data_IF_332783307429
#
_entry.id   IF_332783307429
#
_cell.length_a   1.000
_cell.length_b   1.000
_cell.length_c   1.000
_cell.angle_alpha   90.00
_cell.angle_beta   90.00
_cell.angle_gamma   90.00
#
_symmetry.space_group_name_H-M   'P 1'
#
loop_
_entity.id
_entity.type
_entity.pdbx_description
1 polymer ?
#
# COMPACT_ATOMS: atom_id res chain seq x y z
N UNK A 1 34.63 -5.12 14.00
CA UNK A 1 33.88 -5.17 15.10
C UNK A 1 34.91 -4.27 16.35
N UNK A 2 33.22 -3.09 16.15
CA UNK A 2 33.05 -2.37 17.54
C UNK A 2 33.11 -2.63 19.00
N UNK A 3 33.84 -2.94 19.99
CA UNK A 3 32.93 -2.89 21.17
C UNK A 3 32.33 -1.80 21.41
N UNK A 4 31.83 -2.44 22.74
CA UNK A 4 30.75 -1.61 23.59
C UNK A 4 31.72 -0.44 24.09
N UNK A 5 32.71 -0.74 24.90
CA UNK A 5 33.57 0.02 25.45
C UNK A 5 34.06 1.46 24.41
N UNK A 6 34.26 0.86 22.93
CA UNK A 6 34.98 1.98 22.21
C UNK A 6 33.45 2.82 21.60
N UNK A 7 32.44 2.19 21.70
CA UNK A 7 31.27 3.01 21.16
C UNK A 7 30.94 4.02 22.49
N UNK A 8 31.03 3.48 23.68
CA UNK A 8 30.49 4.72 24.69
C UNK A 8 31.74 5.65 24.87
N UNK A 9 32.76 5.00 24.68
CA UNK A 9 34.23 6.55 24.33
C UNK A 9 33.60 7.43 23.16
N UNK A 10 33.34 7.05 22.39
CA UNK A 10 32.65 7.82 20.87
C UNK A 10 31.58 8.64 21.28
N UNK A 11 30.59 8.53 21.97
CA UNK A 11 30.01 8.71 22.44
C UNK A 11 29.93 9.91 23.58
N UNK A 12 30.79 9.54 24.18
CA UNK A 12 31.07 10.21 25.57
C UNK A 12 31.54 11.55 24.86
N UNK A 13 32.85 11.70 23.41
CA UNK A 13 33.83 12.33 22.70
C UNK A 13 32.58 13.07 22.25
N UNK A 14 31.96 12.92 21.77
CA UNK A 14 30.42 13.85 20.58
C UNK A 14 30.01 14.65 21.88
N UNK A 15 29.47 13.77 23.16
CA UNK A 15 29.12 14.66 24.29
C UNK A 15 29.28 16.08 24.67
N UNK A 16 30.76 15.70 24.66
CA UNK A 16 31.69 16.58 25.23
C UNK A 16 31.86 17.62 24.18
N UNK A 17 32.21 17.55 22.89
CA UNK A 17 32.59 18.18 21.59
C UNK A 17 30.47 19.27 21.36
N UNK A 18 29.73 18.64 21.48
CA UNK A 18 28.21 19.11 21.59
C UNK A 18 27.82 20.26 23.09
N UNK A 19 28.86 19.85 24.34
CA UNK A 19 28.57 20.45 25.34
C UNK A 19 27.28 20.43 25.80
N UNK A 20 26.27 19.13 25.01
CA UNK A 20 25.18 18.64 25.34
C UNK A 20 24.76 16.85 25.77
N UNK A 21 24.67 16.32 26.97
CA UNK A 21 24.04 14.97 26.80
C UNK A 21 23.38 14.32 25.76
N UNK A 22 23.66 13.61 25.02
CA UNK A 22 22.69 12.83 23.86
C UNK A 22 21.74 11.80 24.64
N UNK A 23 22.48 11.18 25.91
CA UNK A 23 21.95 9.80 26.30
C UNK A 23 21.32 10.70 28.02
N UNK A 24 20.90 9.55 28.64
CA UNK A 24 20.18 9.50 30.43
C UNK A 24 20.71 7.84 30.11
N UNK A 25 21.04 7.95 31.63
CA UNK A 25 20.62 6.56 32.34
C UNK A 25 19.21 6.32 33.01
N UNK A 26 18.34 5.69 32.88
CA UNK A 26 17.07 5.13 33.63
C UNK A 26 17.70 3.93 34.01
N UNK A 27 16.18 3.45 35.19
CA UNK A 27 16.19 1.73 35.82
C UNK A 27 15.85 1.04 34.65
N UNK A 28 15.62 1.15 33.55
CA UNK A 28 15.72 0.19 32.20
C UNK A 28 16.66 0.40 31.34
N UNK A 29 18.20 1.36 31.59
CA UNK A 29 19.39 1.24 30.71
C UNK A 29 19.62 2.27 30.31
N UNK A 30 19.72 2.44 29.46
CA UNK A 30 20.73 3.82 28.73
C UNK A 30 19.12 4.44 27.29
N UNK A 31 18.85 5.35 27.51
CA UNK A 31 17.94 6.25 26.92
C UNK A 31 18.67 7.45 26.23
N UNK A 32 18.00 7.82 25.04
CA UNK A 32 18.05 9.23 24.53
C UNK A 32 17.68 10.52 25.21
N UNK A 33 18.32 11.68 25.40
CA UNK A 33 17.20 12.87 26.12
C UNK A 33 16.62 13.38 24.91
N UNK A 34 15.68 14.06 24.84
CA UNK A 34 15.05 14.78 24.05
C UNK A 34 15.75 15.66 23.16
N UNK A 35 17.17 16.38 23.70
CA UNK A 35 18.13 16.44 22.35
C UNK A 35 18.86 15.39 21.68
N UNK A 36 19.05 14.19 21.93
CA UNK A 36 19.32 13.27 21.48
C UNK A 36 18.74 12.55 20.69
N UNK A 37 17.30 12.27 20.95
CA UNK A 37 16.24 12.19 19.85
C UNK A 37 16.40 13.20 18.61
N UNK A 38 16.31 15.01 18.51
CA UNK A 38 16.20 15.81 17.63
C UNK A 38 17.50 15.30 17.06
N UNK A 39 18.59 15.37 17.58
CA UNK A 39 20.18 14.97 16.77
C UNK A 39 20.02 13.41 16.20
N UNK A 40 19.46 12.86 16.66
CA UNK A 40 19.80 11.73 15.99
C UNK A 40 18.93 11.53 14.76
N UNK A 41 17.48 11.93 14.75
CA UNK A 41 16.68 12.66 13.42
C UNK A 41 17.77 13.55 12.41
N UNK A 42 18.50 14.04 12.70
CA UNK A 42 19.12 14.95 11.75
C UNK A 42 20.14 13.99 11.11
N UNK A 43 20.89 13.72 11.93
CA UNK A 43 22.18 12.94 11.34
C UNK A 43 21.70 11.80 10.72
N UNK A 44 20.78 10.76 11.19
CA UNK A 44 20.24 9.81 10.54
C UNK A 44 19.80 9.81 8.94
N UNK A 45 19.35 11.43 8.93
CA UNK A 45 19.15 11.83 7.67
C UNK A 45 19.76 12.33 6.85
N UNK A 46 21.16 12.36 7.07
CA UNK A 46 22.42 13.09 6.63
C UNK A 46 23.26 11.64 6.27
N UNK A 47 23.15 10.78 6.83
CA UNK A 47 24.18 8.98 6.88
C UNK A 47 22.75 8.34 5.80
N UNK A 48 21.93 8.50 5.57
CA UNK A 48 20.67 7.64 4.64
C UNK A 48 21.28 8.43 3.47
N UNK A 49 21.72 9.82 3.45
CA UNK A 49 21.88 10.57 1.90
C UNK A 49 23.46 10.57 1.64
N UNK A 50 24.22 10.15 2.69
CA UNK A 50 25.57 8.93 2.19
C UNK A 50 24.99 8.12 1.87
N UNK A 51 24.72 7.40 2.78
CA UNK A 51 24.32 5.92 2.47
C UNK A 51 23.49 5.54 1.12
N UNK A 52 22.83 6.26 0.50
CA UNK A 52 21.99 6.65 -1.05
C UNK A 52 23.15 6.93 -2.08
N UNK A 53 24.09 7.86 -2.09
CA UNK A 53 25.31 8.21 -2.81
C UNK A 53 26.17 7.02 -2.59
N UNK A 54 26.53 6.57 -1.88
CA UNK A 54 27.55 5.20 -1.69
C UNK A 54 26.92 3.59 -2.34
N UNK A 55 25.32 3.74 -2.14
CA UNK A 55 24.85 2.32 -2.79
C UNK A 55 24.74 2.81 -4.26
N UNK A 56 24.05 4.42 -4.65
CA UNK A 56 24.37 4.31 -6.55
C UNK A 56 25.65 4.29 -6.99
N UNK A 57 26.72 4.79 -6.72
CA UNK A 57 28.07 4.18 -7.12
C UNK A 57 27.98 2.46 -6.98
N UNK A 58 27.97 1.94 -5.74
CA UNK A 58 27.51 0.17 -5.89
C UNK A 58 27.05 -0.16 -6.70
N UNK A 59 26.14 -0.10 -6.62
CA UNK A 59 25.14 -0.32 -7.96
C UNK A 59 25.11 0.12 -8.89
N UNK A 60 25.78 0.82 -9.58
CA UNK A 60 25.98 1.34 -10.91
C UNK A 60 25.91 0.00 -12.05
N UNK A 61 26.20 -1.13 -11.51
CA UNK A 61 25.67 -2.09 -12.13
C UNK A 61 24.29 -2.93 -12.41
N UNK A 62 23.38 -2.26 -11.72
CA UNK A 62 21.97 -2.48 -11.65
C UNK A 62 20.97 -1.22 -11.59
N UNK A 63 21.12 -0.15 -12.69
CA UNK A 63 20.70 0.63 -13.32
C UNK A 63 19.34 0.31 -14.33
N UNK A 64 19.32 -0.92 -14.49
CA UNK A 64 18.52 -1.42 -15.30
C UNK A 64 16.93 -1.87 -14.52
N UNK A 65 17.17 -1.71 -13.20
CA UNK A 65 15.94 -2.16 -12.34
C UNK A 65 15.22 -1.26 -12.21
N UNK A 66 14.16 -0.91 -12.40
CA UNK A 66 13.07 -0.25 -12.15
C UNK A 66 12.25 -1.50 -10.66
N UNK A 67 12.63 -0.47 -9.61
CA UNK A 67 12.41 -1.17 -8.05
C UNK A 67 11.21 -0.65 -7.57
N UNK A 68 9.94 -1.81 -7.19
CA UNK A 68 8.34 -0.93 -7.42
C UNK A 68 8.30 -1.68 -5.56
N UNK A 69 7.77 -1.56 -4.53
CA UNK A 69 7.00 -2.07 -3.79
C UNK A 69 5.64 -1.40 -4.13
N UNK A 70 5.27 -2.38 -3.28
CA UNK A 70 3.26 -2.12 -3.53
C UNK A 70 2.62 -3.06 -2.31
N UNK A 71 1.69 -2.40 -1.96
CA UNK A 71 0.63 -3.23 -1.09
C UNK A 71 0.02 -4.52 -1.77
N UNK A 72 0.10 -5.73 -1.37
CA UNK A 72 0.44 -6.95 -1.86
C UNK A 72 -1.02 -7.19 -2.61
N UNK A 73 -1.56 -6.69 -2.48
CA UNK A 73 -3.23 -7.02 -3.55
C UNK A 73 -3.76 -5.83 -4.36
N UNK A 74 -2.70 -4.95 -4.50
CA UNK A 74 -2.77 -4.07 -5.91
C UNK A 74 -1.71 -4.76 -6.65
N UNK A 75 -0.84 -4.97 -6.33
CA UNK A 75 0.46 -6.22 -6.48
C UNK A 75 0.05 -7.20 -7.38
N UNK A 76 -1.13 -7.79 -6.66
CA UNK A 76 -1.18 -9.15 -7.46
C UNK A 76 -2.55 -9.11 -7.88
N UNK A 77 -3.59 -8.25 -8.23
CA UNK A 77 -4.96 -8.43 -8.38
C UNK A 77 -4.51 -7.49 -9.72
N UNK A 78 -3.71 -5.83 -9.72
CA UNK A 78 -3.80 -5.29 -10.53
C UNK A 78 -2.15 -4.69 -11.32
N UNK A 79 -1.34 -4.85 -10.54
CA UNK A 79 -0.03 -4.40 -11.29
C UNK A 79 0.11 -5.94 -12.24
N UNK A 80 0.41 -6.96 -11.60
CA UNK A 80 0.98 -8.22 -12.11
C UNK A 80 0.49 -8.28 -13.21
N UNK A 81 -1.03 -8.98 -13.88
CA UNK A 81 -1.44 -9.11 -14.58
C UNK A 81 -1.15 -8.30 -16.01
N UNK A 82 -0.27 -7.10 -15.80
CA UNK A 82 -0.35 -5.89 -16.77
C UNK A 82 1.02 -5.97 -16.93
N UNK A 83 1.95 -6.42 -15.75
CA UNK A 83 3.50 -6.52 -16.26
C UNK A 83 3.82 -7.14 -17.73
N UNK A 84 3.06 -7.75 -18.20
CA UNK A 84 3.84 -8.47 -19.86
C UNK A 84 3.16 -7.71 -20.70
N UNK A 85 2.06 -6.86 -20.83
CA UNK A 85 2.35 -5.44 -21.70
C UNK A 85 3.25 -4.74 -21.11
N UNK A 86 4.21 -3.89 -20.02
CA UNK A 86 4.68 -3.45 -19.80
C UNK A 86 6.52 -3.99 -20.31
N UNK A 87 6.43 -4.82 -19.98
CA UNK A 87 7.69 -5.48 -20.72
C UNK A 87 8.22 -5.61 -21.68
N UNK A 88 6.86 -5.95 -22.81
CA UNK A 88 6.81 -6.14 -24.07
C UNK A 88 6.59 -4.26 -24.95
N UNK A 89 6.29 -3.37 -24.12
CA UNK A 89 6.78 -2.05 -24.50
C UNK A 89 8.17 -1.43 -24.43
N UNK A 90 8.78 -2.29 -23.28
CA UNK A 90 10.52 -1.92 -23.10
C UNK A 90 11.45 -3.01 -22.57
N UNK A 91 11.17 -3.99 -23.25
CA UNK A 91 12.24 -4.90 -22.71
C UNK A 91 13.22 -4.45 -21.95
N UNK A 92 13.66 -3.40 -22.64
CA UNK A 92 15.46 -3.33 -21.71
C UNK A 92 15.20 -3.33 -20.42
N UNK A 93 13.82 -2.39 -19.99
CA UNK A 93 13.60 -2.10 -18.63
C UNK A 93 13.13 -3.67 -17.39
N UNK A 94 13.97 -3.87 -16.62
CA UNK A 94 13.77 -4.67 -15.69
C UNK A 94 13.11 -4.23 -14.40
N UNK A 95 11.77 -4.99 -14.17
CA UNK A 95 11.53 -4.71 -12.97
C UNK A 95 11.48 -5.91 -11.83
N UNK A 96 11.55 -5.04 -10.37
CA UNK A 96 11.53 -5.98 -9.11
C UNK A 96 10.43 -5.43 -8.68
N UNK A 97 9.49 -6.41 -8.14
CA UNK A 97 8.25 -5.93 -7.59
C UNK A 97 8.86 -6.69 -5.77
N UNK A 98 8.18 -5.95 -5.57
CA UNK A 98 8.49 -7.04 -3.72
C UNK A 98 6.55 -6.17 -3.19
N UNK A 99 6.21 -7.03 -2.05
CA UNK A 99 5.04 -7.00 -1.96
C UNK A 99 4.92 -6.53 -0.88
N UNK A 100 4.67 -6.08 0.13
CA UNK A 100 4.64 -6.34 1.81
C UNK A 100 3.57 -4.95 2.26
N UNK A 101 3.23 -4.73 3.54
CA UNK A 101 2.89 -3.93 4.77
C UNK A 101 3.38 -2.88 4.87
N UNK A 102 5.11 -3.12 4.98
CA UNK A 102 5.98 -2.63 5.66
C UNK A 102 6.19 -0.95 5.45
N UNK A 103 6.86 -0.44 6.54
CA UNK A 103 6.75 1.16 6.05
C UNK A 103 8.27 0.73 4.87
N UNK A 104 8.40 1.42 3.80
CA UNK A 104 9.53 1.56 2.97
C UNK A 104 10.36 2.79 3.20
N UNK A 105 11.82 2.31 3.65
CA UNK A 105 12.40 3.56 4.00
C UNK A 105 13.29 3.48 2.61
N UNK A 106 12.90 4.62 1.64
CA UNK A 106 13.24 4.56 0.17
C UNK A 106 15.10 4.48 0.11
N UNK A 107 15.45 5.48 1.03
CA UNK A 107 17.02 5.34 0.97
C UNK A 107 17.71 4.09 1.63
N UNK A 108 17.22 2.82 2.35
CA UNK A 108 17.77 1.85 2.61
C UNK A 108 17.26 1.04 1.42
N UNK A 109 16.04 0.83 1.72
CA UNK A 109 15.18 -0.43 0.74
C UNK A 109 15.22 -0.41 -0.99
N UNK A 110 16.35 0.99 -0.88
CA UNK A 110 16.70 1.07 -2.75
C UNK A 110 15.30 0.76 -3.54
N UNK A 111 14.49 1.11 -3.15
CA UNK A 111 12.64 1.35 -3.93
C UNK A 111 12.99 3.17 -4.33
N UNK A 112 12.23 2.21 -6.14
CA UNK A 112 12.08 3.91 -6.59
C UNK A 112 10.77 4.22 -6.81
N UNK A 113 9.36 3.61 -6.23
CA UNK A 113 8.05 4.08 -6.34
C UNK A 113 7.49 2.74 -5.20
N UNK A 114 6.97 3.68 -4.20
CA UNK A 114 5.80 2.68 -3.44
C UNK A 114 4.60 2.57 -3.65
N UNK A 115 3.64 2.05 -3.80
CA UNK A 115 2.53 2.03 -3.78
C UNK A 115 1.68 1.64 -2.75
N UNK A 116 1.19 2.53 -1.91
CA UNK A 116 0.70 2.40 -0.66
C UNK A 116 -0.59 2.17 -0.54
N UNK A 117 -1.82 1.32 0.28
CA UNK A 117 -3.05 1.34 0.33
C UNK A 117 -3.07 2.15 1.97
N UNK A 118 -4.22 3.21 2.11
CA UNK A 118 -4.22 3.84 3.17
C UNK A 118 -4.77 5.28 3.32
N UNK A 119 -4.47 6.08 4.49
CA UNK A 119 -4.98 7.53 4.41
C UNK A 119 -3.15 7.87 3.81
N UNK A 120 -3.02 8.76 2.82
CA UNK A 120 -2.36 9.64 2.23
C UNK A 120 -1.75 10.81 3.88
N UNK A 121 -0.72 10.07 3.74
CA UNK A 121 0.18 10.84 5.43
C UNK A 121 1.28 10.87 5.29
N UNK A 122 2.16 10.94 3.54
CA UNK A 122 3.19 11.46 3.54
C UNK A 122 3.90 13.21 3.35
N UNK A 123 4.14 13.77 3.69
CA UNK A 123 4.03 15.20 3.72
C UNK A 123 5.17 15.49 2.91
N UNK A 124 6.75 14.37 3.24
CA UNK A 124 7.84 14.92 2.34
C UNK A 124 7.97 14.11 1.24
N UNK A 125 7.04 13.71 0.52
CA UNK A 125 7.04 12.40 -0.69
C UNK A 125 6.36 13.08 -1.59
N UNK A 126 6.46 12.92 -2.87
CA UNK A 126 5.71 13.13 -3.74
C UNK A 126 4.34 11.60 -3.85
N UNK A 127 3.17 12.18 -4.12
CA UNK A 127 2.28 11.25 -3.86
C UNK A 127 1.01 11.58 -4.87
N UNK A 128 0.84 10.47 -5.61
CA UNK A 128 -0.33 10.57 -6.64
C UNK A 128 -0.88 9.51 -6.20
N UNK A 129 -2.61 10.15 -6.20
CA UNK A 129 -3.42 9.18 -5.44
C UNK A 129 -4.59 8.74 -6.51
N UNK A 130 -4.80 7.66 -6.78
CA UNK A 130 -5.82 7.03 -7.94
C UNK A 130 -7.39 7.16 -7.25
N UNK A 131 -7.46 8.40 -8.48
CA UNK A 131 -9.06 8.48 -8.06
C UNK A 131 -10.12 7.94 -8.93
N UNK A 132 -11.16 8.25 -8.58
CA UNK A 132 -12.22 7.54 -8.90
C UNK A 132 -12.68 5.81 -8.31
N UNK A 133 -11.54 5.75 -7.09
CA UNK A 133 -12.02 4.48 -6.55
C UNK A 133 -13.22 4.53 -6.11
N UNK A 134 -13.82 3.14 -6.11
CA UNK A 134 -15.02 2.81 -4.92
C UNK A 134 -15.37 1.40 -4.93
N UNK A 135 -15.80 1.70 -3.45
CA UNK A 135 -16.05 0.22 -2.83
C UNK A 135 -17.66 -0.15 -2.83
N UNK A 136 -17.75 -1.70 -3.32
CA UNK A 136 -18.85 -1.72 -3.38
C UNK A 136 -18.88 -3.47 -2.92
N UNK A 137 -20.23 -3.79 -2.73
CA UNK A 137 -20.53 -5.34 -2.55
C UNK A 137 -20.34 -5.81 -4.03
N UNK A 138 -19.43 -7.10 -3.72
CA UNK A 138 -18.77 -8.35 -4.87
C UNK A 138 -19.41 -9.83 -4.45
N UNK A 139 -19.72 -11.07 -5.25
CA UNK A 139 -20.14 -12.32 -5.04
C UNK A 139 -19.80 -12.96 -5.96
N UNK A 140 -19.95 -13.97 -6.15
CA UNK A 140 -19.95 -14.98 -7.30
C UNK A 140 -21.12 -15.25 -7.91
N UNK A 141 -21.30 -15.22 -9.37
CA UNK A 141 -22.35 -14.88 -9.78
C UNK A 141 -23.33 -16.73 -9.20
N UNK A 142 -22.90 -17.61 -9.06
CA UNK A 142 -23.52 -19.04 -8.54
C UNK A 142 -24.17 -18.61 -6.94
N UNK A 143 -23.52 -17.90 -5.84
CA UNK A 143 -23.84 -17.26 -4.82
C UNK A 143 -24.90 -16.22 -5.08
N UNK A 144 -25.51 -15.39 -6.22
CA UNK A 144 -26.11 -14.69 -6.41
C UNK A 144 -27.18 -14.87 -6.80
N UNK A 145 -27.38 -15.93 -7.86
CA UNK A 145 -28.20 -16.78 -8.07
C UNK A 145 -29.11 -17.17 -7.09
N UNK A 146 -28.43 -18.23 -5.85
CA UNK A 146 -28.93 -18.61 -4.83
C UNK A 146 -29.69 -17.82 -4.01
N UNK A 147 -29.39 -16.65 -3.96
CA UNK A 147 -29.54 -15.51 -2.73
C UNK A 147 -30.36 -14.42 -3.58
N UNK A 148 -31.95 -14.37 -3.05
CA UNK A 148 -33.18 -12.98 -3.35
C UNK A 148 -32.17 -11.83 -2.62
N UNK A 149 -31.43 -11.34 -3.60
CA UNK A 149 -30.84 -9.77 -3.22
C UNK A 149 -31.44 -9.16 -4.12
N UNK A 150 -32.20 -8.07 -3.56
CA UNK A 150 -33.13 -6.92 -4.46
C UNK A 150 -32.55 -5.46 -4.10
N UNK A 151 -32.45 -5.37 -2.33
CA UNK A 151 -32.10 -4.36 -1.52
C UNK A 151 -30.73 -4.77 -0.66
N UNK A 152 -30.82 -3.12 -0.40
CA UNK A 152 -29.47 -3.53 0.42
C UNK A 152 -29.47 -4.05 2.07
N UNK A 153 -30.60 -3.89 2.31
CA UNK A 153 -31.23 -4.81 3.78
C UNK A 153 -31.31 -6.18 3.43
N UNK A 154 -31.07 -6.94 2.51
CA UNK A 154 -31.17 -7.87 2.27
C UNK A 154 -29.77 -8.27 2.66
N UNK A 155 -28.69 -7.79 2.34
CA UNK A 155 -27.59 -8.66 2.73
C UNK A 155 -27.58 -8.74 4.10
N UNK A 156 -27.86 -8.21 5.38
CA UNK A 156 -28.18 -8.30 6.68
C UNK A 156 -28.39 -9.79 6.94
N UNK A 157 -29.16 -10.76 5.97
CA UNK A 157 -29.50 -12.25 5.96
C UNK A 157 -28.35 -13.14 4.93
N UNK A 158 -27.08 -11.92 4.78
CA UNK A 158 -26.66 -13.17 3.88
C UNK A 158 -25.10 -13.41 4.55
N UNK A 159 -24.32 -14.12 3.97
CA UNK A 159 -22.55 -14.37 4.35
C UNK A 159 -21.51 -13.01 4.29
N UNK A 160 -21.89 -12.52 5.20
CA UNK A 160 -20.61 -11.30 4.57
C UNK A 160 -19.41 -11.65 5.04
N UNK A 161 -18.05 -11.51 3.99
CA UNK A 161 -17.14 -11.77 4.28
C UNK A 161 -16.22 -10.69 4.47
N UNK A 162 -15.78 -10.42 5.81
CA UNK A 162 -14.49 -8.89 6.41
C UNK A 162 -13.19 -9.18 5.80
N UNK A 163 -12.48 -8.15 5.37
CA UNK A 163 -11.77 -7.78 5.30
C UNK A 163 -10.42 -6.70 6.24
N UNK A 164 -9.75 -7.24 7.19
CA UNK A 164 -8.93 -5.92 7.57
C UNK A 164 -8.04 -5.07 7.32
N UNK A 165 -7.97 -5.44 5.51
CA UNK A 165 -7.33 -4.30 4.82
C UNK A 165 -7.84 -3.38 4.41
N UNK A 166 -9.41 -3.12 4.16
CA UNK A 166 -10.53 -2.15 3.50
C UNK A 166 -10.24 -0.73 4.53
N UNK A 167 -10.02 0.58 3.96
CA UNK A 167 -10.28 1.77 5.07
C UNK A 167 -11.53 1.84 4.94
N UNK A 168 -12.49 1.72 4.14
CA UNK A 168 -14.35 1.54 4.01
C UNK A 168 -14.83 0.25 4.65
N UNK A 169 -14.96 -0.17 6.01
CA UNK A 169 -15.53 -2.04 6.10
C UNK A 169 -17.02 -1.58 5.76
N UNK A 170 -17.75 -2.88 5.95
CA UNK A 170 -18.82 -3.03 6.10
C UNK A 170 -19.65 -2.16 7.27
N UNK A 171 -19.41 -1.81 8.69
CA UNK A 171 -19.79 -1.20 9.22
C UNK A 171 -20.22 0.42 8.96
N UNK A 172 -18.51 1.09 8.36
CA UNK A 172 -18.99 2.35 7.60
C UNK A 172 -20.00 2.26 6.18
N UNK A 173 -20.12 1.14 5.48
CA UNK A 173 -20.86 1.14 4.10
C UNK A 173 -22.77 1.13 4.51
N UNK A 174 -22.96 0.21 5.73
CA UNK A 174 -24.19 -0.20 5.45
C UNK A 174 -24.66 1.23 6.46
N UNK A 175 -23.76 1.67 6.72
CA UNK A 175 -23.96 3.40 8.19
C UNK A 175 -24.33 4.27 6.69
N UNK A 176 -23.46 4.85 6.07
CA UNK A 176 -23.68 4.99 4.84
C UNK A 176 -25.26 5.12 3.84
N UNK A 177 -25.46 4.06 3.84
CA UNK A 177 -27.13 3.62 3.12
C UNK A 177 -28.03 3.46 4.37
N UNK A 178 -27.78 4.24 5.82
CA UNK A 178 -28.59 3.83 6.69
C UNK A 178 -29.28 2.36 7.17
N UNK A 179 -28.46 1.73 6.57
CA UNK A 179 -28.77 0.17 7.41
C UNK A 179 -28.51 -0.05 8.62
N UNK A 180 -30.23 -0.33 9.44
CA UNK A 180 -29.74 -0.90 10.50
C UNK A 180 -30.07 -2.11 11.12
N UNK A 181 -30.01 -2.63 12.48
CA UNK A 181 -30.04 -4.12 13.00
C UNK A 181 -28.86 -4.74 12.75
N UNK A 182 -27.76 -4.42 11.60
CA UNK A 182 -26.53 -5.08 11.57
C UNK A 182 -25.82 -5.75 12.58
N UNK A 183 -25.59 -7.10 13.14
CA UNK A 183 -24.75 -7.30 14.21
C UNK A 183 -23.06 -7.50 14.02
N UNK A 184 -22.70 -7.05 13.37
CA UNK A 184 -21.42 -7.30 13.12
C UNK A 184 -20.96 -8.70 13.16
N UNK A 185 -21.22 -10.31 12.62
CA UNK A 185 -21.31 -11.73 12.30
C UNK A 185 -20.54 -11.45 11.02
N UNK A 186 -19.40 -11.97 11.26
CA UNK A 186 -19.15 -12.06 9.59
C UNK A 186 -18.38 -13.73 9.34
N UNK A 187 -18.70 -14.53 8.82
CA UNK A 187 -18.22 -16.04 8.85
C UNK A 187 -16.78 -16.01 8.41
N UNK A 188 -16.51 -15.48 7.82
CA UNK A 188 -14.87 -15.36 7.44
C UNK A 188 -14.32 -13.79 7.49
N UNK A 189 -13.04 -13.75 8.20
CA UNK A 189 -12.48 -12.68 8.15
C UNK A 189 -10.53 -13.08 7.70
N UNK A 190 -10.42 -11.96 6.92
CA UNK A 190 -9.08 -12.04 5.98
C UNK A 190 -8.23 -11.22 6.19
N UNK A 191 -7.49 -11.14 6.49
CA UNK A 191 -5.88 -9.77 6.64
C UNK A 191 -5.43 -9.13 5.50
N UNK A 192 -6.15 -9.88 4.08
CA UNK A 192 -5.77 -9.16 2.84
C UNK A 192 -7.31 -9.30 1.50
N UNK A 193 -7.14 -8.48 1.28
CA UNK A 193 -8.30 -8.22 -0.40
C UNK A 193 -8.13 -9.08 -0.91
N UNK A 194 -6.90 -9.52 -1.28
CA UNK A 194 -7.31 -10.54 -2.43
C UNK A 194 -7.26 -12.59 -1.76
N UNK A 195 -7.27 -12.07 -0.69
CA UNK A 195 -7.98 -13.71 -0.01
C UNK A 195 -9.33 -13.63 0.20
N UNK A 196 -10.36 -12.24 0.37
CA UNK A 196 -11.20 -12.05 0.43
C UNK A 196 -12.04 -12.21 -0.82
N UNK A 197 -11.54 -11.79 -1.98
CA UNK A 197 -12.00 -11.70 -3.66
C UNK A 197 -11.93 -13.02 -3.70
N UNK A 198 -11.03 -14.25 -3.12
CA UNK A 198 -10.57 -15.80 -3.68
C UNK A 198 -11.60 -16.36 -3.03
N UNK A 199 -12.46 -15.45 -1.96
CA UNK A 199 -12.77 -16.24 -1.06
C UNK A 199 -14.55 -16.26 -1.75
N UNK A 200 -14.80 -15.03 -1.68
CA UNK A 200 -16.06 -14.50 -2.98
C UNK A 200 -16.37 -14.81 -4.17
N UNK A 201 -14.69 -15.53 -4.77
CA UNK A 201 -15.11 -16.47 -6.57
C UNK A 201 -15.20 -17.66 -5.92
N UNK A 202 -14.93 -18.25 -4.77
CA UNK A 202 -15.48 -19.62 -4.37
C UNK A 202 -17.25 -19.53 -4.09
N UNK A 203 -17.75 -18.55 -4.20
CA UNK A 203 -19.06 -18.64 -3.70
C UNK A 203 -19.48 -18.62 -2.03
N UNK A 204 -17.88 -18.30 -1.23
CA UNK A 204 -18.17 -18.41 0.03
C UNK A 204 -19.25 -17.04 1.11
N UNK A 205 -19.56 -16.72 0.10
CA UNK A 205 -20.25 -15.23 0.94
C UNK A 205 -20.13 -13.50 -0.56
N UNK A 206 -20.49 -13.02 0.51
CA UNK A 206 -20.40 -11.26 -0.01
C UNK A 206 -19.00 -10.54 0.73
N UNK A 207 -18.16 -9.86 -0.32
CA UNK A 207 -17.14 -8.80 0.19
C UNK A 207 -17.83 -7.43 0.00
N UNK A 208 -17.24 -6.70 1.04
CA UNK A 208 -17.03 -5.04 0.32
C UNK A 208 -15.60 -5.19 -0.20
N UNK A 209 -15.87 -4.57 -1.32
CA UNK A 209 -14.16 -4.13 -1.85
C UNK A 209 -13.95 -3.21 -2.84
N UNK A 210 -13.00 -2.74 -3.29
CA UNK A 210 -13.02 -1.52 -4.13
C UNK A 210 -12.87 -2.31 -5.64
N UNK A 211 -13.44 -1.46 -6.70
CA UNK A 211 -13.94 -1.90 -7.97
C UNK A 211 -12.53 -1.93 -8.51
N UNK A 212 -11.22 -1.39 -8.37
CA UNK A 212 -10.21 -1.18 -8.47
C UNK A 212 -9.69 -2.70 -8.11
N UNK A 213 -9.65 -3.32 -7.61
CA UNK A 213 -9.31 -4.49 -7.22
C UNK A 213 -9.73 -5.39 -7.59
N UNK A 214 -11.24 -5.61 -8.05
CA UNK A 214 -12.38 -6.39 -8.00
C UNK A 214 -12.38 -6.57 -9.35
N UNK A 215 -11.34 -5.34 -10.19
CA UNK A 215 -12.48 -4.95 -11.94
C UNK A 215 -11.64 -6.50 -12.49
N UNK A 216 -10.58 -6.99 -12.04
CA UNK A 216 -10.31 -7.96 -13.40
C UNK A 216 -11.38 -9.16 -13.07
N UNK A 217 -11.32 -9.54 -11.21
CA UNK A 217 -12.28 -10.65 -11.35
C UNK A 217 -13.71 -10.27 -11.62
N UNK A 218 -14.32 -9.24 -12.00
CA UNK A 218 -15.82 -8.66 -12.77
C UNK A 218 -15.64 -8.79 -14.37
N UNK A 219 -14.42 -8.21 -14.69
CA UNK A 219 -14.28 -8.70 -16.31
C UNK A 219 -13.99 -10.39 -16.75
N UNK A 220 -13.47 -10.60 -15.87
CA UNK A 220 -13.54 -12.44 -16.23
C UNK A 220 -15.16 -13.60 -15.67
N UNK A 221 -15.70 -12.44 -15.23
CA UNK A 221 -17.23 -13.17 -14.91
C UNK A 221 -16.79 -14.08 -13.70
N UNK A 222 -15.95 -13.82 -13.00
CA UNK A 222 -15.32 -14.50 -11.45
C UNK A 222 -16.36 -14.06 -10.55
N UNK A 223 -16.64 -12.65 -10.73
CA UNK A 223 -17.14 -12.27 -9.83
C UNK A 223 -18.11 -10.98 -10.45
N UNK A 224 -19.31 -10.82 -9.48
CA UNK A 224 -20.43 -9.70 -9.96
C UNK A 224 -20.91 -9.00 -8.79
N UNK A 225 -20.91 -7.07 -9.18
CA UNK A 225 -21.54 -6.38 -8.79
C UNK A 225 -23.00 -6.54 -7.69
N UNK A 226 -22.95 -6.81 -6.13
CA UNK A 226 -24.51 -7.41 -5.85
C UNK A 226 -25.31 -6.15 -6.52
N UNK A 227 -25.06 -4.95 -6.50
CA UNK A 227 -25.65 -4.18 -6.20
C UNK A 227 -25.15 -3.01 -7.98
N UNK A 228 -25.97 -1.96 -8.53
CA UNK A 228 -25.30 -1.20 -9.43
C UNK A 228 -24.44 -0.17 -9.10
N UNK A 229 -24.17 0.98 -9.95
CA UNK A 229 -22.80 1.48 -9.15
C UNK A 229 -23.71 2.90 -8.42
N UNK A 230 -25.03 3.14 -8.40
CA UNK A 230 -25.39 4.16 -7.81
C UNK A 230 -25.09 4.12 -6.18
N UNK A 231 -25.04 2.81 -5.24
CA UNK A 231 -24.49 2.35 -4.25
C UNK A 231 -23.44 2.06 -3.76
N UNK A 232 -22.34 2.65 -4.65
CA UNK A 232 -20.89 2.71 -4.49
C UNK A 232 -20.81 3.80 -3.64
N UNK A 233 -19.74 3.90 -2.47
CA UNK A 233 -18.85 4.69 -1.95
C UNK A 233 -17.58 5.22 -2.36
N UNK A 234 -16.70 6.74 -2.52
CA UNK A 234 -16.12 6.90 -3.16
C UNK A 234 -14.95 6.47 -1.96
N UNK A 235 -13.74 6.06 -2.67
CA UNK A 235 -12.80 5.86 -1.60
C UNK A 235 -11.43 6.20 -2.29
N UNK A 236 -10.39 6.83 -1.42
CA UNK A 236 -8.71 7.05 -2.25
C UNK A 236 -8.31 6.46 -1.65
N UNK A 237 -8.11 5.47 -1.77
CA UNK A 237 -7.44 4.11 -0.66
C UNK A 237 -5.63 4.20 -1.57
N UNK A 238 -5.53 3.72 -2.69
CA UNK A 238 -4.56 3.53 -3.38
C UNK A 238 -3.55 4.77 -3.79
N UNK A 239 -2.06 4.88 -3.39
CA UNK A 239 -1.40 6.10 -3.70
C UNK A 239 0.19 5.39 -4.30
N UNK A 240 0.57 5.90 -5.34
CA UNK A 240 1.81 6.07 -5.48
C UNK A 240 2.85 7.19 -4.92
N UNK A 241 3.88 6.86 -4.21
CA UNK A 241 4.63 7.52 -3.44
C UNK A 241 5.98 7.34 -3.58
N UNK A 242 6.81 8.14 -3.95
CA UNK A 242 8.30 7.90 -4.31
C UNK A 242 9.23 9.32 -3.74
N UNK A 243 10.31 9.81 -3.49
CA UNK A 243 11.14 10.57 -3.36
C UNK A 243 11.09 11.90 -4.39
N UNK A 244 11.09 12.93 -4.20
CA UNK A 244 11.10 13.93 -5.35
C UNK A 244 12.14 13.73 -6.72
N UNK A 245 12.91 13.18 -5.63
CA UNK A 245 14.52 13.11 -6.97
C UNK A 245 14.04 11.68 -7.96
N UNK A 246 13.21 10.82 -7.54
CA UNK A 246 13.26 9.87 -7.77
C UNK A 246 12.13 10.03 -9.40
N UNK A 247 11.21 11.21 -9.24
CA UNK A 247 10.36 12.23 -9.77
C UNK A 247 10.95 12.26 -11.51
N UNK A 248 12.74 12.29 -11.34
CA UNK A 248 13.07 12.93 -12.81
C UNK A 248 13.46 11.82 -13.60
N UNK A 249 13.73 10.63 -12.92
CA UNK A 249 14.65 8.47 -13.25
C UNK A 249 13.91 8.88 -14.55
N UNK A 250 14.22 8.70 -15.61
CA UNK A 250 13.39 8.13 -16.78
C UNK A 250 12.55 7.14 -16.58
N UNK A 251 13.28 5.71 -16.29
CA UNK A 251 12.38 4.47 -15.87
C UNK A 251 10.96 4.90 -14.85
N UNK A 252 11.33 5.86 -13.92
CA UNK A 252 9.76 6.07 -13.36
C UNK A 252 8.95 6.86 -13.99
N UNK A 253 9.29 7.87 -14.69
CA UNK A 253 8.63 8.50 -16.05
C UNK A 253 7.82 7.48 -17.12
N UNK A 254 8.86 6.96 -17.56
CA UNK A 254 8.47 5.59 -18.16
C UNK A 254 7.12 4.73 -17.56
N UNK A 255 7.61 4.68 -16.48
CA UNK A 255 6.32 3.39 -15.28
C UNK A 255 5.21 4.00 -15.26
N UNK A 256 5.29 5.80 -14.87
CA UNK A 256 4.02 6.54 -15.08
C UNK A 256 3.04 6.56 -15.68
N UNK A 257 3.45 7.02 -16.85
CA UNK A 257 2.91 7.41 -18.31
C UNK A 257 2.13 5.78 -19.02
N UNK A 258 2.95 4.98 -18.37
CA UNK A 258 2.42 3.56 -18.82
C UNK A 258 0.97 3.51 -17.78
N UNK A 259 1.58 3.31 -16.39
CA UNK A 259 0.52 2.80 -15.25
C UNK A 259 -0.66 4.00 -15.71
N UNK A 260 -0.34 5.14 -15.69
CA UNK A 260 -1.76 6.14 -15.46
C UNK A 260 -2.77 5.95 -17.47
N UNK A 261 -1.71 5.24 -18.17
CA UNK A 261 -2.94 4.89 -19.15
C UNK A 261 -3.33 3.53 -19.05
N UNK A 262 -3.23 2.70 -18.27
CA UNK A 262 -3.98 1.21 -17.86
C UNK A 262 -5.14 2.20 -16.95
N UNK A 263 -4.79 2.47 -16.05
CA UNK A 263 -5.71 2.85 -15.00
C UNK A 263 -6.53 3.68 -15.88
N UNK A 264 -6.43 4.67 -16.95
CA UNK A 264 -7.37 5.15 -17.58
C UNK A 264 -8.42 4.98 -18.36
N UNK A 265 -7.32 3.68 -18.86
CA UNK A 265 -8.27 2.92 -19.61
C UNK A 265 -9.72 2.06 -18.88
N UNK A 266 -9.61 2.03 -17.89
CA UNK A 266 -10.75 1.24 -16.92
C UNK A 266 -11.27 2.63 -15.94
N UNK A 267 -11.23 3.67 -16.37
CA UNK A 267 -12.23 4.71 -16.04
C UNK A 267 -11.31 5.40 -14.18
N UNK A 268 -9.76 5.13 -13.98
CA UNK A 268 -9.41 5.27 -13.22
C UNK A 268 -8.62 6.84 -13.37
N UNK A 269 -8.24 7.33 -12.56
CA UNK A 269 -7.00 8.58 -12.71
C UNK A 269 -6.09 8.84 -12.03
N UNK A 270 -4.76 9.53 -12.21
CA UNK A 270 -3.89 9.32 -10.90
C UNK A 270 -3.41 11.34 -11.02
#
# INVERSE_FOLDING_TARGET
NVTASAVSHQIASLEQYLGKKLFSRSSKGVVLTAIGEKYLKEVSGALNIIGQATNQVINDIHQDYLRIHSAPSFGLLWLMPRLNKFRQAWPELKISLTCSYESIQFSRDNIDIDIRHGLSQWPTLVVKTIKNERMLPYTSSTYLASHSIQNIEDLLGCDLIHSDSTLINWSNWLSWHKVRGWNKNFIFNFDRSYMSIEAARMGMGIILESNLLAGQSVSQRHLAPVFTTDVSMPVNAHHFVLPHHNEQKEKVRIFFNWVSKELSREGFQI
#
